data_IF_158385076007
#
_entry.id   IF_158385076007
#
_cell.length_a   1.000
_cell.length_b   1.000
_cell.length_c   1.000
_cell.angle_alpha   90.00
_cell.angle_beta   90.00
_cell.angle_gamma   90.00
#
_symmetry.space_group_name_H-M   'P 1'
#
loop_
_entity.id
_entity.type
_entity.pdbx_description
1 polymer ?
#
# COMPACT_ATOMS: atom_id res chain seq x y z
N UNK A 1 17.24 14.40 21.08
CA UNK A 1 15.92 14.91 20.50
C UNK A 1 15.45 15.09 21.43
N UNK A 2 14.56 16.06 21.58
CA UNK A 2 13.65 16.80 22.53
C UNK A 2 12.34 15.71 22.35
N UNK A 3 11.74 15.09 23.36
CA UNK A 3 10.54 14.06 23.29
C UNK A 3 9.57 14.74 23.19
N UNK A 4 8.52 13.82 22.09
CA UNK A 4 7.37 14.34 21.79
C UNK A 4 6.48 15.00 22.99
N UNK A 5 5.39 15.90 23.19
CA UNK A 5 4.87 16.13 23.90
C UNK A 5 3.48 16.32 23.80
N UNK A 6 2.71 16.00 24.51
CA UNK A 6 1.31 14.87 24.41
C UNK A 6 0.21 14.85 25.39
N UNK A 7 -1.33 15.30 25.48
CA UNK A 7 -2.29 14.92 26.69
C UNK A 7 -1.94 13.35 26.54
N UNK A 8 -1.92 13.19 27.33
CA UNK A 8 -2.18 11.69 27.62
C UNK A 8 -3.56 11.74 28.53
N UNK A 9 -3.88 10.30 28.78
CA UNK A 9 -4.88 10.20 29.07
C UNK A 9 -5.21 8.60 30.04
N UNK A 10 -5.46 9.08 31.52
CA UNK A 10 -5.99 8.01 31.90
C UNK A 10 -6.77 6.34 31.53
N UNK A 11 -6.71 5.90 31.75
CA UNK A 11 -7.90 4.45 32.21
C UNK A 11 -9.51 4.82 32.77
N UNK A 12 -9.23 6.00 33.78
CA UNK A 12 -10.46 6.60 34.62
C UNK A 12 -10.09 7.97 33.81
N UNK A 13 -10.16 8.44 32.66
CA UNK A 13 -10.42 9.62 32.08
C UNK A 13 -9.46 11.01 32.61
N UNK A 14 -8.60 10.82 33.65
CA UNK A 14 -7.73 11.98 34.07
C UNK A 14 -6.68 12.35 32.88
N UNK A 15 -7.02 13.50 32.39
CA UNK A 15 -5.68 14.28 31.07
C UNK A 15 -4.39 14.83 32.04
N UNK A 16 -3.62 14.48 31.65
CA UNK A 16 -1.76 14.70 31.73
C UNK A 16 -1.10 15.70 30.44
N UNK A 17 -0.87 16.37 30.49
CA UNK A 17 0.46 17.18 29.87
C UNK A 17 1.97 16.83 29.84
N UNK A 18 1.88 15.67 28.69
CA UNK A 18 3.39 14.69 29.33
C UNK A 18 4.62 14.87 28.60
N UNK A 19 5.83 15.10 28.58
CA UNK A 19 6.68 14.12 27.44
C UNK A 19 6.92 12.57 27.18
N UNK A 20 6.94 11.95 26.10
CA UNK A 20 7.26 11.28 26.27
C UNK A 20 8.83 10.70 26.55
N UNK A 21 9.43 9.57 26.98
CA UNK A 21 10.76 9.56 27.43
C UNK A 21 10.86 8.22 27.41
N UNK A 22 10.56 7.27 27.37
CA UNK A 22 10.65 5.99 26.83
C UNK A 22 9.86 5.03 27.22
N UNK A 23 9.45 3.45 26.82
CA UNK A 23 8.63 2.77 26.95
C UNK A 23 9.10 1.20 26.50
N UNK A 24 7.68 0.33 27.37
CA UNK A 24 8.60 -1.08 27.10
C UNK A 24 6.87 -1.56 26.55
N UNK A 25 6.61 -2.59 26.22
CA UNK A 25 5.33 -3.26 26.35
C UNK A 25 4.41 -3.81 27.52
N UNK A 26 4.70 -2.70 28.40
CA UNK A 26 4.05 -3.30 30.25
C UNK A 26 4.07 -1.81 30.87
N UNK A 27 5.14 -0.87 30.12
CA UNK A 27 5.11 0.37 30.95
C UNK A 27 5.62 1.63 29.44
N UNK A 28 5.14 3.02 30.21
CA UNK A 28 5.50 4.24 29.71
C UNK A 28 6.21 5.02 30.99
N UNK A 29 7.22 5.84 30.47
CA UNK A 29 8.08 6.69 31.25
C UNK A 29 7.92 8.11 30.62
N UNK A 30 7.08 8.72 31.58
CA UNK A 30 6.89 10.12 31.25
C UNK A 30 7.47 11.24 31.80
N UNK A 31 7.29 12.36 31.20
CA UNK A 31 8.18 13.98 31.94
C UNK A 31 6.83 14.85 31.59
N UNK A 32 6.52 15.18 32.74
CA UNK A 32 5.19 16.27 33.67
C UNK A 32 5.88 17.11 32.99
N UNK A 33 5.40 18.38 31.65
CA UNK A 33 5.44 19.35 31.66
C UNK A 33 5.62 20.66 32.19
N UNK A 34 4.79 20.20 33.07
CA UNK A 34 4.22 21.53 34.68
C UNK A 34 5.73 21.62 35.68
N UNK A 35 5.68 20.36 35.83
CA UNK A 35 7.22 20.60 37.04
C UNK A 35 7.99 19.67 36.60
N UNK A 36 8.61 19.25 35.64
CA UNK A 36 9.61 18.39 34.96
C UNK A 36 9.71 16.82 35.31
N UNK A 37 8.86 16.23 36.31
CA UNK A 37 8.84 14.84 37.24
C UNK A 37 8.62 13.97 36.25
N UNK A 38 9.76 13.21 35.92
CA UNK A 38 9.52 11.80 35.47
C UNK A 38 9.23 10.96 36.35
N UNK A 39 7.88 9.85 35.84
CA UNK A 39 7.26 9.00 36.20
C UNK A 39 6.85 7.94 35.29
N UNK A 40 6.85 6.55 35.94
CA UNK A 40 6.93 5.34 35.01
C UNK A 40 5.34 4.75 35.22
N UNK A 41 4.06 4.40 34.32
CA UNK A 41 2.91 4.42 34.61
C UNK A 41 3.19 2.85 33.93
N UNK A 42 2.14 1.89 34.34
CA UNK A 42 2.16 0.67 33.32
C UNK A 42 1.05 1.01 32.09
N UNK A 43 1.06 0.52 31.27
CA UNK A 43 0.16 0.56 30.04
C UNK A 43 -1.55 0.06 30.20
N UNK A 44 -1.18 -0.53 31.30
CA UNK A 44 -3.25 -0.68 31.32
C UNK A 44 -3.78 0.41 32.26
N UNK A 45 -3.28 1.34 32.29
CA UNK A 45 -3.57 2.99 33.56
C UNK A 45 -3.47 3.95 32.39
N UNK A 46 -3.69 3.49 31.43
CA UNK A 46 -3.63 4.84 30.11
C UNK A 46 -4.78 4.10 29.35
N UNK A 47 -5.30 4.89 28.58
CA UNK A 47 -6.29 5.01 27.46
C UNK A 47 -5.83 4.04 26.58
N UNK A 48 -6.79 2.98 25.75
CA UNK A 48 -6.24 2.64 24.67
C UNK A 48 -5.83 3.20 23.58
N UNK A 49 -6.05 4.30 23.04
CA UNK A 49 -5.35 4.96 22.23
C UNK A 49 -4.05 5.17 22.96
N UNK A 50 -3.71 5.78 23.75
CA UNK A 50 -2.56 6.11 24.26
C UNK A 50 -1.44 4.85 24.53
N UNK A 51 -2.00 3.57 24.66
CA UNK A 51 -1.41 2.24 24.39
C UNK A 51 -0.98 2.12 23.16
N UNK A 52 -1.93 2.60 22.21
CA UNK A 52 -1.80 1.83 20.64
C UNK A 52 -0.67 2.92 19.70
N UNK A 53 -0.56 4.06 20.47
CA UNK A 53 0.43 5.37 20.51
C UNK A 53 1.93 4.97 21.09
N UNK A 54 1.79 4.20 21.97
CA UNK A 54 3.42 4.02 22.91
C UNK A 54 3.84 2.56 21.93
N UNK A 55 3.22 1.95 21.58
CA UNK A 55 3.00 0.45 21.06
C UNK A 55 3.75 1.07 19.63
N UNK A 56 2.99 1.73 18.62
CA UNK A 56 3.54 2.97 17.75
C UNK A 56 4.97 3.29 17.83
N UNK A 57 5.24 3.90 18.85
CA UNK A 57 6.04 4.70 19.54
C UNK A 57 7.53 3.84 19.55
N UNK A 58 7.09 2.80 20.18
CA UNK A 58 8.48 1.70 20.87
C UNK A 58 9.06 0.57 18.92
N UNK A 59 8.01 0.53 18.52
CA UNK A 59 8.22 0.01 16.58
C UNK A 59 9.19 1.17 16.09
N UNK A 60 8.96 2.60 16.56
CA UNK A 60 9.50 3.85 15.76
C UNK A 60 11.04 4.09 16.52
N UNK A 61 11.18 3.80 17.60
CA UNK A 61 12.41 4.17 18.59
C UNK A 61 13.28 2.97 18.65
N UNK A 62 12.80 1.25 18.76
CA UNK A 62 13.82 0.40 18.77
C UNK A 62 14.02 -0.01 17.39
N UNK A 63 13.60 0.69 16.12
CA UNK A 63 13.78 -0.01 14.85
C UNK A 63 12.62 -1.24 14.99
N UNK A 64 12.23 -1.84 13.73
CA UNK A 64 11.59 -2.74 13.82
C UNK A 64 12.04 -4.24 14.57
N UNK A 65 11.37 -4.49 15.66
CA UNK A 65 11.73 -5.78 16.24
C UNK A 65 11.87 -6.96 15.22
N UNK A 66 12.80 -7.60 15.03
CA UNK A 66 12.91 -9.14 14.72
C UNK A 66 11.62 -9.61 14.63
N UNK A 67 11.05 -9.77 13.14
CA UNK A 67 9.69 -10.38 12.65
C UNK A 67 9.88 -11.59 11.53
N UNK A 68 9.83 -12.73 12.08
CA UNK A 68 9.90 -14.13 10.62
C UNK A 68 8.74 -13.89 10.28
N UNK A 69 8.91 -14.11 9.03
CA UNK A 69 7.99 -14.69 8.24
C UNK A 69 7.31 -15.74 8.93
N UNK A 70 5.73 -15.81 8.86
CA UNK A 70 5.14 -16.91 9.71
C UNK A 70 3.78 -17.04 8.35
N UNK A 71 2.80 -17.79 8.76
CA UNK A 71 1.46 -18.54 8.08
C UNK A 71 1.71 -18.66 6.76
N UNK A 72 1.30 -18.12 5.93
CA UNK A 72 1.45 -18.88 4.99
C UNK A 72 2.45 -17.99 4.02
N UNK A 73 3.14 -17.31 4.56
CA UNK A 73 4.93 -16.69 3.79
C UNK A 73 6.00 -17.66 4.84
N UNK A 74 5.97 -18.39 5.34
CA UNK A 74 6.98 -19.43 5.99
C UNK A 74 7.76 -19.60 5.03
N UNK A 75 9.04 -19.55 4.77
CA UNK A 75 9.94 -20.37 4.14
C UNK A 75 9.72 -19.74 2.87
N UNK A 76 8.66 -18.79 2.30
CA UNK A 76 8.86 -18.09 1.19
C UNK A 76 9.94 -16.91 0.59
N UNK A 77 10.56 -16.80 1.47
CA UNK A 77 11.36 -15.67 0.86
C UNK A 77 13.19 -16.83 0.56
N UNK A 78 13.16 -16.67 -1.08
CA UNK A 78 13.83 -17.45 -2.18
C UNK A 78 14.03 -16.65 -3.28
N UNK A 79 14.27 -15.86 -3.50
CA UNK A 79 14.21 -14.87 -5.01
C UNK A 79 13.29 -15.69 -5.82
N UNK A 80 12.04 -15.92 -5.81
CA UNK A 80 11.42 -16.59 -6.95
C UNK A 80 9.82 -16.54 -6.94
N UNK A 81 9.33 -16.40 -7.96
CA UNK A 81 7.92 -16.57 -7.50
C UNK A 81 7.01 -17.53 -7.55
N UNK A 82 6.79 -17.94 -6.11
CA UNK A 82 5.90 -18.81 -5.23
C UNK A 82 4.37 -18.07 -5.96
N UNK A 83 3.90 -19.64 -5.93
CA UNK A 83 2.53 -20.07 -6.22
C UNK A 83 1.79 -20.44 -5.22
N UNK A 84 0.88 -19.71 -4.85
CA UNK A 84 0.00 -19.81 -3.54
C UNK A 84 -1.17 -18.92 -3.68
N UNK A 85 -2.03 -19.35 -2.81
CA UNK A 85 -3.22 -19.42 -2.43
C UNK A 85 -4.09 -18.78 -1.54
N UNK A 86 -5.37 -17.75 -1.78
CA UNK A 86 -5.64 -16.96 -0.42
C UNK A 86 -7.12 -16.72 -0.27
N UNK A 87 -8.18 -17.23 -0.38
CA UNK A 87 -9.52 -16.93 -0.03
C UNK A 87 -10.16 -17.33 -1.52
N UNK A 88 -10.36 -16.70 -2.19
CA UNK A 88 -10.83 -16.73 -4.26
C UNK A 88 -9.66 -16.92 -4.86
N UNK A 89 -8.90 -16.68 -4.52
CA UNK A 89 -7.25 -15.88 -5.53
C UNK A 89 -6.39 -16.73 -5.54
N UNK A 90 -5.73 -17.40 -6.69
CA UNK A 90 -4.04 -17.46 -7.16
C UNK A 90 -3.21 -16.34 -6.99
N UNK A 91 -2.42 -16.61 -6.29
CA UNK A 91 -1.89 -15.40 -6.76
C UNK A 91 -0.18 -15.51 -6.69
N UNK A 92 0.98 -15.01 -7.07
CA UNK A 92 2.42 -14.66 -7.54
C UNK A 92 3.03 -13.93 -6.23
N UNK A 93 3.67 -14.75 -5.05
CA UNK A 93 4.24 -13.88 -4.29
C UNK A 93 5.76 -13.68 -4.53
N UNK A 94 6.53 -12.78 -4.48
CA UNK A 94 7.87 -12.31 -4.25
C UNK A 94 8.26 -11.96 -3.09
N UNK A 95 9.52 -12.33 -2.18
CA UNK A 95 9.68 -12.04 -1.40
C UNK A 95 11.35 -12.89 -1.05
N UNK A 96 12.80 -11.41 -1.40
CA UNK A 96 13.97 -11.74 -1.56
C UNK A 96 14.34 -12.40 -0.20
N UNK A 97 15.51 -13.24 -0.69
CA UNK A 97 16.08 -14.32 0.22
C UNK A 97 17.07 -13.27 0.97
N UNK A 98 17.15 -11.95 0.90
CA UNK A 98 18.41 -11.31 1.34
C UNK A 98 17.75 -9.76 2.38
N UNK A 99 16.31 -10.50 2.27
CA UNK A 99 15.34 -9.49 3.19
C UNK A 99 15.53 -9.36 4.72
N UNK A 100 16.04 -8.86 5.82
CA UNK A 100 16.36 -8.88 6.85
C UNK A 100 15.15 -8.36 7.41
N UNK A 101 14.70 -9.72 8.49
CA UNK A 101 13.49 -9.37 9.48
C UNK A 101 13.66 -8.07 10.34
N UNK A 102 14.73 -7.47 10.64
CA UNK A 102 15.14 -6.33 11.43
C UNK A 102 14.78 -5.14 11.01
N UNK A 103 14.14 -5.01 9.24
CA UNK A 103 13.99 -4.06 8.68
C UNK A 103 12.39 -4.42 8.61
N UNK A 104 11.66 -3.28 8.38
CA UNK A 104 10.18 -3.08 7.38
C UNK A 104 10.72 -2.76 6.08
N UNK A 105 9.60 -3.77 5.20
CA UNK A 105 9.78 -3.83 3.37
C UNK A 105 7.96 -3.25 2.97
N UNK A 106 8.43 -2.67 1.85
CA UNK A 106 7.47 -1.84 1.65
C UNK A 106 6.38 -3.36 0.82
N UNK A 107 4.89 -3.17 0.12
CA UNK A 107 4.42 -4.15 -0.33
C UNK A 107 3.98 -3.52 -1.64
N UNK A 108 3.99 -4.39 -2.82
CA UNK A 108 3.63 -3.50 -4.23
C UNK A 108 2.61 -4.53 -4.57
N UNK A 109 1.50 -3.96 -5.09
CA UNK A 109 0.09 -5.27 -5.29
C UNK A 109 0.13 -4.75 -6.82
N UNK A 110 0.19 -5.70 -7.57
CA UNK A 110 -0.31 -5.35 -8.76
C UNK A 110 -1.88 -6.74 -9.49
N UNK A 111 -2.43 -5.28 -10.24
CA UNK A 111 -3.88 -6.59 -10.79
C UNK A 111 -3.62 -6.35 -12.31
N UNK A 112 -3.25 -7.45 -12.63
CA UNK A 112 -3.31 -7.42 -14.88
C UNK A 112 -4.28 -7.14 -15.28
N UNK A 113 -4.41 -6.97 -16.22
CA UNK A 113 -5.70 -6.52 -17.29
C UNK A 113 -6.38 -8.06 -17.44
N UNK A 114 -7.23 -7.82 -18.20
CA UNK A 114 -8.10 -8.84 -19.05
C UNK A 114 -7.54 -9.70 -19.66
N UNK A 115 -7.53 -10.81 -20.05
CA UNK A 115 -6.92 -11.92 -20.51
C UNK A 115 -5.82 -12.86 -20.43
N UNK A 116 -5.23 -12.08 -18.76
CA UNK A 116 -4.44 -12.86 -17.81
C UNK A 116 -5.36 -13.45 -16.98
N UNK A 117 -6.53 -13.29 -16.41
CA UNK A 117 -7.36 -13.99 -15.61
C UNK A 117 -7.43 -15.56 -15.84
N UNK A 118 -8.28 -16.06 -14.67
CA UNK A 118 -8.19 -17.90 -14.87
C UNK A 118 -7.54 -18.27 -13.37
N UNK A 119 -7.18 -19.63 -13.70
CA UNK A 119 -6.49 -20.84 -12.87
C UNK A 119 -5.11 -20.82 -12.32
N UNK A 120 -4.37 -20.64 -13.59
CA UNK A 120 -3.40 -21.55 -14.12
C UNK A 120 -1.96 -20.73 -13.25
N UNK A 121 -2.36 -19.88 -12.66
CA UNK A 121 -1.44 -18.95 -11.68
C UNK A 121 0.12 -18.54 -12.19
N UNK A 122 0.29 -17.93 -13.72
CA UNK A 122 1.04 -17.85 -14.19
C UNK A 122 1.14 -16.24 -15.26
N UNK A 123 -0.17 -16.43 -15.91
CA UNK A 123 -0.30 -15.62 -17.01
C UNK A 123 -0.64 -14.00 -16.63
N UNK A 124 -0.24 -14.03 -15.07
CA UNK A 124 -0.44 -12.83 -14.70
C UNK A 124 1.18 -12.47 -14.22
N UNK A 125 2.22 -12.67 -14.34
CA UNK A 125 3.19 -12.85 -14.10
C UNK A 125 3.96 -11.85 -15.19
N UNK A 126 3.31 -10.93 -15.96
CA UNK A 126 3.86 -10.36 -16.76
C UNK A 126 4.20 -8.92 -16.52
N UNK A 127 5.29 -8.10 -17.53
CA UNK A 127 5.14 -6.83 -17.47
C UNK A 127 6.22 -6.37 -15.94
N UNK A 128 5.43 -5.27 -15.13
CA UNK A 128 5.24 -4.98 -13.87
C UNK A 128 6.24 -5.89 -12.69
N UNK A 129 5.35 -7.46 -12.54
CA UNK A 129 6.07 -7.85 -11.52
C UNK A 129 7.47 -8.48 -11.96
N UNK A 130 7.22 -8.90 -13.49
CA UNK A 130 9.04 -9.61 -14.11
C UNK A 130 10.27 -7.92 -13.67
N UNK A 131 9.66 -6.91 -14.28
CA UNK A 131 10.33 -5.49 -13.76
C UNK A 131 10.89 -5.29 -12.20
N UNK A 132 9.49 -5.51 -11.38
CA UNK A 132 10.24 -5.44 -10.09
C UNK A 132 10.76 -6.30 -9.03
N UNK A 133 10.77 -7.76 -9.69
CA UNK A 133 11.59 -8.34 -9.42
C UNK A 133 12.61 -8.95 -9.77
N UNK A 134 13.57 -7.84 -10.93
CA UNK A 134 14.14 -8.09 -11.72
C UNK A 134 15.97 -7.43 -10.67
N UNK A 135 16.61 -8.15 -10.87
CA UNK A 135 18.11 -7.90 -9.65
C UNK A 135 18.96 -6.58 -9.79
N UNK A 136 18.10 -5.53 -10.86
CA UNK A 136 18.71 -4.41 -10.77
C UNK A 136 17.66 -3.29 -9.43
N UNK A 137 16.69 -3.68 -10.28
CA UNK A 137 15.20 -2.81 -9.52
C UNK A 137 15.45 -3.46 -8.62
N UNK A 138 15.21 -4.30 -8.20
CA UNK A 138 14.90 -5.10 -6.66
C UNK A 138 15.82 -4.81 -5.60
N UNK A 139 17.36 -4.28 -6.12
CA UNK A 139 18.29 -4.38 -5.43
C UNK A 139 18.53 -2.77 -4.64
N UNK A 140 17.98 -1.34 -5.43
CA UNK A 140 17.57 -0.63 -5.15
C UNK A 140 16.16 0.10 -4.19
N UNK A 141 15.01 -1.17 -4.83
CA UNK A 141 13.93 -0.92 -4.56
C UNK A 141 13.72 -2.35 -3.71
N UNK A 142 13.91 -2.98 -2.68
CA UNK A 142 13.43 -4.33 -1.88
C UNK A 142 12.31 -4.25 -1.04
N UNK A 143 11.38 -4.43 -2.09
CA UNK A 143 9.68 -5.04 -1.40
C UNK A 143 9.26 -6.32 -1.59
N UNK A 144 8.15 -6.77 -1.13
CA UNK A 144 7.27 -7.46 -1.04
C UNK A 144 6.12 -7.30 -2.27
N UNK A 145 6.70 -8.54 -3.24
CA UNK A 145 5.68 -7.95 -4.66
C UNK A 145 4.51 -9.40 -4.35
N UNK A 146 2.95 -8.93 -4.72
CA UNK A 146 2.11 -9.58 -4.78
C UNK A 146 1.17 -9.38 -5.94
N UNK A 147 1.45 -10.16 -7.18
CA UNK A 147 0.35 -10.69 -8.11
C UNK A 147 -0.33 -11.38 -8.47
N UNK A 148 -1.98 -11.27 -7.66
CA UNK A 148 -2.96 -11.70 -8.07
C UNK A 148 -3.42 -11.86 -9.32
N UNK A 149 -3.86 -13.33 -9.33
CA UNK A 149 -5.11 -13.56 -10.91
C UNK A 149 -6.26 -13.39 -10.28
N UNK A 150 -6.80 -12.39 -11.01
CA UNK A 150 -8.20 -12.57 -11.13
C UNK A 150 -9.08 -13.64 -11.85
N UNK A 151 -10.12 -14.74 -10.68
CA UNK A 151 -10.42 -15.70 -10.87
C UNK A 151 -11.70 -15.71 -12.12
N UNK A 152 -11.86 -14.48 -12.89
CA UNK A 152 -12.96 -14.25 -14.09
C UNK A 152 -12.58 -13.00 -14.32
N UNK A 153 -12.21 -13.12 -15.71
CA UNK A 153 -11.99 -11.54 -16.56
C UNK A 153 -13.14 -11.35 -17.27
N UNK A 154 -14.75 -11.49 -16.71
CA UNK A 154 -15.85 -10.54 -17.10
C UNK A 154 -16.94 -10.33 -15.77
N UNK A 155 -15.98 -10.62 -14.47
CA UNK A 155 -16.38 -9.95 -13.34
C UNK A 155 -15.22 -9.00 -12.71
N UNK A 156 -14.16 -9.44 -13.52
CA UNK A 156 -13.03 -8.66 -13.20
C UNK A 156 -12.32 -7.80 -11.62
N UNK A 157 -11.83 -7.18 -11.50
CA UNK A 157 -11.65 -6.89 -9.85
C UNK A 157 -12.47 -6.40 -9.23
N UNK A 158 -13.65 -7.00 -8.71
CA UNK A 158 -14.10 -6.60 -8.03
C UNK A 158 -15.47 -7.61 -7.28
N UNK A 159 -16.22 -7.00 -6.28
CA UNK A 159 -16.74 -7.69 -5.59
C UNK A 159 -16.21 -8.68 -4.62
N UNK A 160 -15.91 -9.62 -4.63
CA UNK A 160 -15.21 -11.18 -3.12
C UNK A 160 -13.47 -10.57 -3.76
N UNK A 161 -13.45 -10.58 -5.20
CA UNK A 161 -11.59 -10.29 -5.34
C UNK A 161 -10.99 -9.34 -5.21
N UNK A 162 -11.68 -8.30 -5.39
CA UNK A 162 -10.90 -7.36 -4.75
C UNK A 162 -10.91 -7.18 -3.24
N UNK A 163 -11.99 -7.58 -2.54
CA UNK A 163 -11.84 -8.00 -0.87
C UNK A 163 -10.74 -8.69 -0.69
N UNK A 164 -10.78 -9.90 -1.43
CA UNK A 164 -9.85 -10.73 -0.73
C UNK A 164 -8.22 -10.30 -1.31
N UNK A 165 -8.24 -9.42 -2.59
CA UNK A 165 -6.87 -8.14 -2.87
C UNK A 165 -6.51 -7.75 -1.24
N UNK A 166 -7.75 -6.85 -1.08
CA UNK A 166 -7.40 -6.27 0.25
C UNK A 166 -6.79 -7.19 1.52
N UNK A 167 -7.99 -8.25 1.91
CA UNK A 167 -7.33 -9.26 2.84
C UNK A 167 -6.13 -9.88 2.46
N UNK A 168 -5.49 -10.29 1.65
CA UNK A 168 -4.58 -10.63 1.16
C UNK A 168 -3.36 -9.73 1.68
N UNK A 169 -3.25 -8.43 1.51
CA UNK A 169 -2.64 -7.18 1.85
C UNK A 169 -2.42 -7.71 3.80
N UNK A 170 -3.61 -7.68 4.14
CA UNK A 170 -3.82 -7.43 5.50
C UNK A 170 -3.03 -8.46 6.39
N UNK A 171 -3.16 -9.64 5.46
CA UNK A 171 -2.34 -10.82 5.89
C UNK A 171 -0.93 -11.07 6.13
N UNK A 172 -0.46 -10.04 4.74
CA UNK A 172 0.80 -9.83 4.40
C UNK A 172 1.86 -9.01 6.10
N UNK A 173 0.50 -8.09 6.03
CA UNK A 173 0.97 -7.04 7.20
C UNK A 173 0.98 -8.06 8.85
N UNK A 174 0.84 -8.73 9.06
CA UNK A 174 0.27 -9.44 9.41
C UNK A 174 1.26 -10.60 9.64
N UNK A 175 2.04 -11.36 9.02
CA UNK A 175 3.06 -12.19 8.94
C UNK A 175 4.74 -11.46 8.26
N UNK A 176 4.75 -10.59 7.70
CA UNK A 176 5.46 -10.30 6.77
C UNK A 176 6.21 -9.54 7.61
N UNK A 177 7.55 -8.56 7.44
CA UNK A 177 8.59 -7.53 7.97
C UNK A 177 7.76 -6.71 7.16
N UNK A 178 5.94 -5.87 6.90
CA UNK A 178 5.73 -5.05 6.22
C UNK A 178 5.81 -3.37 6.81
N UNK A 179 6.27 -2.87 5.85
CA UNK A 179 6.32 -1.18 6.46
C UNK A 179 4.94 -0.68 6.16
N UNK A 180 4.39 -0.63 7.08
CA UNK A 180 2.77 -0.40 7.03
C UNK A 180 2.37 1.22 6.51
N UNK A 181 3.37 1.66 6.16
CA UNK A 181 3.39 3.26 5.54
C UNK A 181 3.51 3.43 4.55
N UNK A 182 3.61 2.59 3.75
CA UNK A 182 4.71 1.89 2.40
C UNK A 182 4.27 0.51 1.78
N UNK A 183 2.68 1.04 1.64
CA UNK A 183 1.78 -0.10 0.76
C UNK A 183 1.28 0.35 -0.52
N UNK A 184 1.49 -0.12 -1.67
CA UNK A 184 1.67 0.29 -3.28
C UNK A 184 0.68 -0.66 -3.83
N UNK A 185 -0.23 0.18 -4.61
CA UNK A 185 -1.41 -0.95 -5.70
C UNK A 185 -0.97 -0.01 -7.01
N UNK A 186 -0.84 -0.58 -7.78
CA UNK A 186 -0.87 -0.57 -9.55
C UNK A 186 -1.63 -1.40 -9.99
N UNK A 187 -2.31 -1.35 -11.46
CA UNK A 187 -2.67 -2.33 -12.43
C UNK A 187 -3.15 -1.65 -13.56
N UNK A 188 -3.37 -2.22 -14.73
CA UNK A 188 -3.88 -1.87 -16.03
C UNK A 188 -5.25 -2.47 -16.80
N UNK A 189 -5.81 -1.62 -17.48
CA UNK A 189 -6.96 -1.97 -17.81
C UNK A 189 -7.73 -2.11 -16.57
N UNK A 190 -8.41 -3.50 -16.73
CA UNK A 190 -9.81 -4.34 -15.72
C UNK A 190 -8.96 -4.10 -14.65
N UNK A 191 -7.61 -4.14 -14.61
CA UNK A 191 -6.58 -4.08 -12.86
C UNK A 191 -6.90 -2.29 -12.67
N UNK A 192 -6.69 -1.30 -13.65
CA UNK A 192 -6.44 -0.34 -13.79
C UNK A 192 -8.03 0.14 -12.68
N UNK A 193 -8.75 -0.32 -12.99
CA UNK A 193 -10.37 -0.20 -12.53
C UNK A 193 -10.63 -1.10 -11.48
N UNK A 194 -9.64 -1.82 -10.85
CA UNK A 194 -9.36 -3.05 -9.91
C UNK A 194 -9.01 -2.24 -8.42
N UNK A 195 -7.46 -1.29 -9.24
CA UNK A 195 -6.71 -0.25 -8.36
C UNK A 195 -7.68 0.65 -7.94
N UNK A 196 -8.83 1.36 -8.74
CA UNK A 196 -9.58 2.11 -8.06
C UNK A 196 -10.56 1.55 -7.36
N UNK A 197 -11.34 0.45 -7.71
CA UNK A 197 -11.97 -0.32 -6.70
C UNK A 197 -11.23 -0.41 -5.34
N UNK A 198 -10.11 -0.71 -5.39
CA UNK A 198 -9.55 -1.19 -3.91
C UNK A 198 -9.19 0.18 -3.03
N UNK A 199 -9.03 1.17 -3.37
CA UNK A 199 -9.11 2.87 -3.15
C UNK A 199 -10.86 3.15 -2.73
N UNK A 200 -11.37 2.84 -3.22
CA UNK A 200 -12.41 3.03 -2.97
C UNK A 200 -13.20 2.07 -1.73
N UNK A 201 -12.37 0.88 -1.64
CA UNK A 201 -12.82 0.45 -0.18
C UNK A 201 -12.36 0.47 0.90
N UNK A 202 -10.56 0.29 0.57
CA UNK A 202 -9.55 0.93 2.10
C UNK A 202 -8.60 2.05 1.28
N UNK A 203 -9.28 2.89 1.22
CA UNK A 203 -8.09 3.99 1.06
C UNK A 203 -6.86 4.54 1.54
N UNK A 204 -6.91 4.47 3.29
CA UNK A 204 -6.25 4.03 4.28
C UNK A 204 -5.02 2.99 4.28
N UNK A 205 -5.02 2.05 3.26
CA UNK A 205 -4.74 0.81 3.28
C UNK A 205 -2.88 1.41 2.68
N UNK A 206 -3.34 2.10 1.60
CA UNK A 206 -2.36 2.50 0.60
C UNK A 206 -1.47 3.45 0.76
N UNK A 207 -0.44 3.45 0.55
CA UNK A 207 0.66 4.98 0.27
C UNK A 207 0.68 5.80 -0.99
N UNK A 208 0.16 4.90 -2.11
CA UNK A 208 0.32 5.73 -2.96
C UNK A 208 -0.41 4.22 -3.80
N UNK A 209 -1.33 4.86 -5.21
CA UNK A 209 -1.74 3.80 -6.19
C UNK A 209 -1.52 4.70 -7.58
N UNK A 210 -1.36 3.82 -9.06
CA UNK A 210 -0.99 4.19 -10.22
C UNK A 210 -1.91 3.53 -11.11
N UNK A 211 -3.17 3.55 -11.00
CA UNK A 211 -4.08 2.77 -11.93
C UNK A 211 -4.41 3.30 -13.57
N UNK A 212 -3.75 2.57 -14.62
CA UNK A 212 -3.55 2.86 -15.69
C UNK A 212 -4.55 2.38 -16.91
N UNK A 213 -4.94 3.74 -17.80
CA UNK A 213 -6.43 2.70 -18.52
C UNK A 213 -7.62 2.42 -17.66
N UNK A 214 -7.96 2.52 -16.77
CA UNK A 214 -8.93 2.47 -16.19
C UNK A 214 -10.12 4.05 -15.41
N UNK A 215 -10.75 3.52 -15.11
CA UNK A 215 -11.69 4.96 -14.02
C UNK A 215 -12.39 4.59 -13.14
N UNK A 216 -13.10 5.13 -12.18
CA UNK A 216 -13.91 4.69 -10.98
C UNK A 216 -15.32 5.84 -11.30
N UNK A 217 -16.26 5.75 -10.31
CA UNK A 217 -17.38 6.67 -10.58
C UNK A 217 -16.72 7.88 -9.93
N UNK A 218 -16.76 9.02 -10.15
CA UNK A 218 -16.62 10.38 -9.29
C UNK A 218 -17.33 10.85 -8.31
N UNK A 219 -18.22 10.14 -7.51
CA UNK A 219 -18.51 9.67 -6.15
C UNK A 219 -17.85 9.48 -4.97
N UNK A 220 -16.86 9.00 -5.34
CA UNK A 220 -15.27 8.34 -4.28
C UNK A 220 -14.56 9.54 -4.07
N UNK A 221 -14.44 10.34 -5.05
CA UNK A 221 -13.56 11.24 -4.99
C UNK A 221 -12.51 11.63 -3.63
N UNK A 222 -13.94 12.02 -2.73
CA UNK A 222 -13.82 12.98 -1.70
C UNK A 222 -13.20 11.79 -0.72
N UNK A 223 -13.49 10.32 -0.77
CA UNK A 223 -13.08 9.40 0.38
C UNK A 223 -11.50 8.81 -0.02
N UNK A 224 -11.21 9.15 -1.53
CA UNK A 224 -10.09 8.89 -1.48
C UNK A 224 -8.74 9.76 -2.04
N UNK A 225 -9.66 11.24 -1.75
CA UNK A 225 -8.68 12.48 -1.89
C UNK A 225 -7.39 12.34 -0.89
N UNK A 226 -7.08 12.11 -0.29
CA UNK A 226 -5.42 12.06 0.58
C UNK A 226 -4.98 10.95 0.58
N UNK A 227 -4.92 9.96 -0.34
CA UNK A 227 -4.11 8.81 -1.02
C UNK A 227 -3.41 9.56 -2.42
N UNK A 228 -1.88 9.25 -2.59
CA UNK A 228 -1.35 9.44 -3.46
C UNK A 228 -1.67 8.90 -4.78
N UNK A 229 -1.93 9.49 -5.76
CA UNK A 229 -3.01 8.60 -7.03
C UNK A 229 -1.90 9.61 -8.20
N UNK A 230 -1.18 8.69 -8.99
CA UNK A 230 -0.69 8.98 -10.18
C UNK A 230 -1.52 8.34 -11.40
N UNK A 231 -2.08 8.89 -12.19
CA UNK A 231 -3.02 7.98 -13.39
C UNK A 231 -2.66 7.87 -14.37
N UNK A 232 -2.59 7.22 -15.57
CA UNK A 232 -2.04 7.61 -16.70
C UNK A 232 -3.25 7.02 -18.00
N UNK A 233 -3.68 7.47 -19.23
CA UNK A 233 -4.23 6.75 -19.77
C UNK A 233 -4.05 8.00 -21.29
N UNK A 234 -4.31 6.71 -22.51
CA UNK A 234 -4.16 7.17 -23.76
C UNK A 234 -5.80 8.24 -24.02
N UNK A 235 -5.05 9.21 -24.86
CA UNK A 235 -6.49 9.86 -25.15
C UNK A 235 -7.27 9.49 -26.43
N UNK A 236 -6.26 8.45 -27.11
CA UNK A 236 -7.41 7.56 -28.53
C UNK A 236 -7.66 6.11 -28.15
N UNK A 237 -7.29 6.48 -26.64
CA UNK A 237 -7.89 4.32 -26.18
C UNK A 237 -9.30 4.17 -26.50
N UNK A 238 -8.95 2.83 -27.69
CA UNK A 238 -10.57 2.63 -28.21
C UNK A 238 -11.39 1.52 -27.36
N UNK A 239 -10.55 0.97 -26.21
CA UNK A 239 -10.69 0.03 -25.48
C UNK A 239 -11.23 0.42 -23.91
N UNK A 240 -10.70 1.23 -23.67
CA UNK A 240 -11.30 1.69 -21.88
C UNK A 240 -11.17 3.58 -22.15
N UNK A 241 -12.58 4.40 -22.85
CA UNK A 241 -13.23 5.34 -22.64
C UNK A 241 -12.09 6.71 -22.08
N UNK A 242 -11.37 7.42 -22.73
CA UNK A 242 -10.20 8.38 -21.66
C UNK A 242 -11.26 9.41 -20.59
N UNK A 243 -13.02 9.30 -20.86
CA UNK A 243 -13.60 10.07 -19.95
C UNK A 243 -13.61 8.99 -18.55
N UNK A 244 -13.91 7.91 -18.45
CA UNK A 244 -13.54 7.28 -17.13
C UNK A 244 -12.97 8.02 -16.13
N UNK A 245 -11.56 7.78 -16.56
CA UNK A 245 -10.46 8.42 -16.05
C UNK A 245 -10.33 10.28 -15.76
N UNK A 246 -10.50 11.03 -16.77
CA UNK A 246 -10.89 12.17 -16.85
C UNK A 246 -12.09 12.63 -16.00
N UNK A 247 -13.07 11.46 -15.93
CA UNK A 247 -13.92 12.04 -14.98
C UNK A 247 -13.97 11.69 -13.13
N UNK A 248 -12.92 11.11 -12.70
CA UNK A 248 -12.35 10.93 -11.56
C UNK A 248 -11.18 11.51 -11.15
N UNK A 249 -10.63 11.85 -12.11
CA UNK A 249 -9.24 13.22 -11.80
C UNK A 249 -10.24 14.80 -11.55
N UNK A 250 -10.86 14.63 -12.68
CA UNK A 250 -11.65 16.05 -12.54
C UNK A 250 -12.43 16.29 -10.90
N UNK A 251 -13.04 15.44 -10.84
CA UNK A 251 -13.55 14.97 -9.38
C UNK A 251 -12.29 14.93 -8.03
N UNK A 252 -11.59 14.42 -8.67
CA UNK A 252 -10.16 14.26 -7.60
C UNK A 252 -9.75 16.13 -7.14
N UNK A 253 -9.55 16.88 -8.43
CA UNK A 253 -9.21 18.08 -8.49
C UNK A 253 -10.20 19.23 -7.96
N UNK A 254 -11.48 18.99 -8.04
CA UNK A 254 -12.66 19.81 -7.09
C UNK A 254 -12.37 19.24 -5.90
N UNK A 255 -11.98 18.50 -5.72
CA UNK A 255 -11.81 18.09 -3.77
C UNK A 255 -10.70 18.21 -3.35
N UNK A 256 -9.95 18.92 -4.28
CA UNK A 256 -8.74 19.14 -3.48
C UNK A 256 -7.59 17.53 -3.29
N UNK A 257 -7.74 16.95 -3.80
CA UNK A 257 -7.41 15.80 -3.95
C UNK A 257 -5.60 15.67 -4.18
N UNK A 258 -5.05 14.22 -3.89
CA UNK A 258 -3.49 13.97 -3.97
C UNK A 258 -3.54 13.22 -5.32
N UNK A 259 -3.87 14.60 -6.40
CA UNK A 259 -3.84 13.30 -8.16
C UNK A 259 -2.65 14.20 -9.04
N UNK A 260 -1.68 12.85 -9.68
CA UNK A 260 -1.47 13.14 -10.78
C UNK A 260 -2.11 12.62 -11.90
N UNK A 261 -2.03 13.08 -13.35
CA UNK A 261 -2.57 12.65 -14.45
C UNK A 261 -1.95 12.86 -15.57
N UNK A 262 -1.89 11.75 -16.36
CA UNK A 262 -0.55 11.95 -17.35
C UNK A 262 -2.03 11.21 -18.75
N UNK A 263 -2.63 12.35 -19.43
CA UNK A 263 -2.58 11.68 -20.59
C UNK A 263 -1.76 11.74 -21.99
N UNK A 264 -1.52 10.66 -22.51
CA UNK A 264 -0.75 10.31 -23.69
C UNK A 264 -1.84 11.02 -25.31
N UNK A 265 -1.18 12.29 -25.98
CA UNK A 265 -2.24 12.70 -26.52
C UNK A 265 -2.40 11.74 -27.67
N UNK A 266 -3.56 12.17 -28.62
CA UNK A 266 -3.58 11.20 -29.91
C UNK A 266 -2.30 10.76 -30.85
N UNK A 267 -1.61 12.13 -30.79
CA UNK A 267 -0.65 11.87 -32.15
C UNK A 267 0.70 11.15 -31.37
N UNK A 268 0.86 10.93 -30.02
CA UNK A 268 1.95 10.13 -29.39
C UNK A 268 1.95 8.40 -30.08
N UNK A 269 0.26 8.27 -30.64
CA UNK A 269 0.00 6.69 -31.14
C UNK A 269 -0.03 5.99 -30.08
N UNK A 270 0.07 6.34 -28.54
CA UNK A 270 -0.44 5.73 -27.49
C UNK A 270 -1.85 5.44 -27.08
N UNK A 271 -2.23 4.64 -27.33
CA UNK A 271 -3.85 3.94 -27.52
C UNK A 271 -4.36 3.57 -26.18
N UNK A 272 -5.02 1.84 -25.76
CA UNK A 272 -4.99 1.01 -24.85
C UNK A 272 -3.83 1.14 -24.17
N UNK A 273 -2.80 0.81 -24.55
CA UNK A 273 -1.03 0.35 -24.62
C UNK A 273 -0.51 1.74 -23.32
N UNK A 274 -1.31 2.60 -22.45
CA UNK A 274 -0.43 3.21 -21.92
C UNK A 274 0.00 2.68 -20.55
N UNK A 275 -0.23 1.75 -20.51
CA UNK A 275 0.89 1.17 -19.18
C UNK A 275 2.27 0.79 -19.63
N UNK A 276 2.76 0.22 -21.12
CA UNK A 276 4.18 0.58 -21.62
C UNK A 276 4.80 1.63 -21.56
N UNK A 277 4.63 2.80 -21.82
CA UNK A 277 5.12 3.99 -21.28
C UNK A 277 5.19 4.32 -20.07
N UNK A 278 4.00 4.09 -19.19
CA UNK A 278 4.46 4.22 -17.94
C UNK A 278 4.92 3.43 -16.93
N UNK A 279 5.16 2.43 -17.25
CA UNK A 279 6.33 1.71 -16.54
C UNK A 279 7.56 1.77 -17.05
N UNK A 280 7.88 1.86 -17.96
CA UNK A 280 8.96 2.54 -18.19
C UNK A 280 9.70 3.40 -18.28
N UNK A 281 8.90 4.74 -17.65
CA UNK A 281 9.56 6.04 -16.98
C UNK A 281 9.36 5.71 -15.83
N UNK A 282 11.02 6.13 -15.41
CA UNK A 282 11.24 6.04 -14.03
C UNK A 282 10.85 6.23 -13.02
N UNK A 283 10.42 7.98 -13.43
CA UNK A 283 9.72 8.86 -12.31
C UNK A 283 8.57 8.01 -11.43
N UNK A 284 7.53 7.29 -12.63
CA UNK A 284 6.43 6.76 -11.60
C UNK A 284 7.09 5.87 -10.46
N UNK A 285 8.36 4.97 -10.72
CA UNK A 285 8.44 4.01 -9.49
C UNK A 285 9.16 5.16 -8.61
N UNK A 286 10.23 5.86 -9.02
CA UNK A 286 10.49 6.59 -8.01
C UNK A 286 9.54 7.78 -6.76
N UNK A 287 8.78 7.86 -7.83
CA UNK A 287 7.43 8.80 -6.99
C UNK A 287 6.70 7.71 -5.90
N UNK A 288 6.41 6.98 -6.66
CA UNK A 288 5.88 5.81 -5.77
C UNK A 288 6.31 4.97 -4.65
N UNK A 289 7.52 4.69 -4.81
CA UNK A 289 8.53 4.46 -3.67
C UNK A 289 8.91 5.39 -2.37
N UNK A 290 8.88 6.56 -3.02
CA UNK A 290 8.67 7.85 -2.60
C UNK A 290 7.70 8.35 -1.71
N UNK A 291 6.47 7.73 -1.79
CA UNK A 291 5.65 7.79 -0.98
C UNK A 291 5.00 7.42 0.45
N UNK A 292 4.82 7.99 1.38
CA UNK A 292 4.36 7.33 2.86
C UNK A 292 3.31 7.76 3.51
N UNK A 293 2.36 7.03 4.11
CA UNK A 293 1.21 7.67 5.13
C UNK A 293 1.61 9.12 6.05
N UNK A 294 2.95 8.48 6.73
CA UNK A 294 2.97 9.58 7.83
C UNK A 294 4.18 10.46 7.22
N UNK A 295 4.17 11.27 6.00
CA UNK A 295 4.83 12.47 5.95
C UNK A 295 3.93 13.59 5.62
#
# INVERSE_FOLDING_TARGET
MAGEVREWVSSNGKKLEAEFISGTEKFVTLRRTSDGRRFTINLDKISDEDREWVKQKLEEVEGPGKKEPSGIFEDRLNDSWEKMEFGTLKFRFWGGKKLKNTKRYPVVVFLHGRGSGGSDNEKQLFSVPRKLSSKGFYKDNPSFLIAPQCPDDNKGWRGVYIKDVIKLVNESIKHLPVDKNRIYITGLSMGGFGTWEALSIAPELFAAAVPICGGANPSIAKKIKKVPIWTHHGEADEVVRVEWTRGIVNALEKAKGNIRYTEYPEDSGIKHDAWTPCYNNPEVFEWMFSQAKNK
#
